data_IF_065629012597
#
_entry.id   IF_065629012597
#
_cell.length_a   1.000
_cell.length_b   1.000
_cell.length_c   1.000
_cell.angle_alpha   90.00
_cell.angle_beta   90.00
_cell.angle_gamma   90.00
#
_symmetry.space_group_name_H-M   'P 1'
#
loop_
_entity.id
_entity.type
_entity.pdbx_description
1 polymer ?
#
# COMPACT_ATOMS: atom_id res chain seq x y z
N UNK A 1 4.03 20.91 -24.29
CA UNK A 1 4.31 20.19 -22.92
C UNK A 1 3.57 20.56 -21.28
N UNK A 2 3.07 19.76 -21.40
CA UNK A 2 2.54 19.92 -19.64
C UNK A 2 3.98 19.34 -18.55
N UNK A 3 3.81 20.37 -18.29
CA UNK A 3 4.86 20.35 -17.01
C UNK A 3 4.48 19.45 -16.48
N UNK A 4 5.97 18.51 -15.81
CA UNK A 4 5.96 17.76 -14.63
C UNK A 4 5.71 17.70 -13.37
N UNK A 5 4.90 17.97 -12.88
CA UNK A 5 4.37 18.62 -11.26
C UNK A 5 5.22 17.76 -10.76
N UNK A 6 5.18 16.28 -10.48
CA UNK A 6 6.24 15.59 -9.26
C UNK A 6 7.53 16.38 -9.51
N UNK A 7 8.16 16.23 -10.88
CA UNK A 7 9.46 16.85 -11.04
C UNK A 7 9.75 18.15 -10.25
N UNK A 8 8.84 19.17 -10.39
CA UNK A 8 9.06 20.39 -9.72
C UNK A 8 9.04 20.59 -8.67
N UNK A 9 8.00 19.56 -8.00
CA UNK A 9 8.02 19.56 -6.53
C UNK A 9 9.20 19.02 -5.27
N UNK A 10 9.61 18.08 -6.05
CA UNK A 10 10.69 16.87 -6.05
C UNK A 10 11.79 17.82 -5.86
N UNK A 11 11.90 18.42 -6.74
CA UNK A 11 13.22 19.47 -6.87
C UNK A 11 12.88 20.58 -5.92
N UNK A 12 11.72 21.19 -5.65
CA UNK A 12 11.37 22.50 -4.84
C UNK A 12 11.89 21.95 -3.00
N UNK A 13 11.45 20.78 -2.82
CA UNK A 13 11.88 20.30 -1.52
C UNK A 13 12.91 19.87 -0.77
N UNK A 14 13.96 20.18 -2.06
CA UNK A 14 15.42 19.86 -2.04
C UNK A 14 16.00 21.04 -1.81
N UNK A 15 14.94 22.08 -2.02
CA UNK A 15 15.68 23.65 -1.50
C UNK A 15 15.20 24.32 -0.09
N UNK A 16 15.78 24.71 0.84
CA UNK A 16 15.47 25.39 1.85
C UNK A 16 15.17 26.46 1.27
N UNK A 17 13.73 26.69 1.95
CA UNK A 17 12.43 27.68 1.92
C UNK A 17 12.97 28.86 2.77
N UNK A 18 13.04 29.93 2.09
CA UNK A 18 13.74 30.87 2.69
C UNK A 18 12.78 32.45 3.09
N UNK A 19 11.74 32.39 1.60
CA UNK A 19 11.12 33.49 1.60
C UNK A 19 9.46 33.27 1.18
N UNK A 20 8.73 33.89 1.39
CA UNK A 20 7.38 33.82 0.87
C UNK A 20 6.85 33.10 -0.18
N UNK A 21 7.23 34.00 -0.97
CA UNK A 21 7.33 32.98 -2.74
C UNK A 21 8.05 32.06 -3.06
N UNK A 22 8.75 31.74 -2.44
CA UNK A 22 9.34 30.57 -2.64
C UNK A 22 9.05 29.49 -1.73
N UNK A 23 7.98 29.73 -0.51
CA UNK A 23 7.13 28.65 0.33
C UNK A 23 5.61 28.59 -0.74
N UNK A 24 5.39 30.36 -1.38
CA UNK A 24 3.84 29.82 -2.40
C UNK A 24 4.08 28.99 -3.47
N UNK A 25 5.33 29.08 -4.08
CA UNK A 25 5.36 28.41 -5.49
C UNK A 25 5.79 26.53 -4.78
N UNK A 26 6.14 26.19 -3.70
CA UNK A 26 5.85 24.92 -3.40
C UNK A 26 4.82 24.35 -3.26
N UNK A 27 3.93 25.22 -2.33
CA UNK A 27 2.70 24.57 -1.83
C UNK A 27 1.56 25.32 -3.21
N UNK A 28 2.46 25.48 -4.70
CA UNK A 28 1.42 25.57 -5.87
C UNK A 28 2.01 24.49 -6.68
N UNK A 29 3.24 23.96 -6.64
CA UNK A 29 3.43 22.85 -7.21
C UNK A 29 3.15 21.85 -6.94
N UNK A 30 3.34 21.35 -5.03
CA UNK A 30 2.47 20.70 -4.32
C UNK A 30 0.97 20.19 -4.56
N UNK A 31 0.50 21.31 -5.02
CA UNK A 31 -1.41 21.45 -5.08
C UNK A 31 -1.44 20.83 -7.01
N UNK A 32 -0.30 21.38 -7.76
CA UNK A 32 -0.70 21.40 -9.26
C UNK A 32 -0.37 18.80 -8.86
N UNK A 33 0.63 18.52 -8.41
CA UNK A 33 1.05 17.37 -8.16
C UNK A 33 -0.40 16.56 -7.56
N UNK A 34 -0.84 16.72 -6.52
CA UNK A 34 -1.87 16.68 -6.13
C UNK A 34 -3.00 15.79 -6.79
N UNK A 35 -3.40 17.16 -7.57
CA UNK A 35 -4.63 16.94 -8.52
C UNK A 35 -4.41 16.57 -9.56
N UNK A 36 -2.57 16.15 -10.20
CA UNK A 36 -3.01 14.90 -10.99
C UNK A 36 -2.82 13.33 -10.48
N UNK A 37 -2.49 13.55 -8.96
CA UNK A 37 -2.74 12.11 -8.37
C UNK A 37 -4.22 11.60 -8.13
N UNK A 38 -5.18 13.15 -8.18
CA UNK A 38 -6.19 12.75 -7.30
C UNK A 38 -7.09 12.17 -8.92
N UNK A 39 -6.59 12.81 -10.31
CA UNK A 39 -7.25 12.91 -11.17
C UNK A 39 -7.17 11.17 -11.88
N UNK A 40 -5.75 10.34 -11.32
CA UNK A 40 -5.56 9.21 -11.85
C UNK A 40 -6.53 8.27 -11.02
N UNK A 41 -6.85 8.67 -9.64
CA UNK A 41 -7.66 7.89 -8.76
C UNK A 41 -9.14 7.82 -8.56
N UNK A 42 -9.68 8.96 -9.90
CA UNK A 42 -11.05 9.29 -9.62
C UNK A 42 -12.12 7.98 -9.93
N UNK A 43 -11.41 7.50 -10.44
CA UNK A 43 -12.69 5.95 -10.80
C UNK A 43 -12.64 4.51 -9.53
N UNK A 44 -11.85 4.83 -9.05
CA UNK A 44 -11.50 4.26 -7.82
C UNK A 44 -12.51 4.95 -6.94
N UNK A 45 -12.28 6.27 -6.66
CA UNK A 45 -12.92 6.88 -5.57
C UNK A 45 -14.49 6.82 -5.99
N UNK A 46 -14.83 7.13 -7.04
CA UNK A 46 -16.14 6.45 -7.52
C UNK A 46 -16.69 5.27 -7.18
N UNK A 47 -15.85 4.26 -7.29
CA UNK A 47 -16.11 2.64 -7.11
C UNK A 47 -16.68 2.58 -5.55
N UNK A 48 -15.42 3.23 -4.74
CA UNK A 48 -15.47 3.69 -3.19
C UNK A 48 -17.23 4.24 -2.79
N UNK A 49 -16.92 5.19 -3.58
CA UNK A 49 -18.71 5.76 -3.24
C UNK A 49 -19.94 4.93 -3.64
N UNK A 50 -19.47 4.51 -4.42
CA UNK A 50 -20.87 3.69 -4.90
C UNK A 50 -21.32 2.36 -3.61
N UNK A 51 -20.04 2.04 -3.03
CA UNK A 51 -20.00 1.43 -1.76
C UNK A 51 -20.63 1.65 -0.37
N UNK A 52 -20.76 3.09 -0.39
CA UNK A 52 -21.03 3.99 0.72
C UNK A 52 -20.20 4.33 1.28
N UNK A 53 -18.86 5.36 1.24
CA UNK A 53 -17.80 5.78 1.58
C UNK A 53 -17.53 6.65 0.62
N UNK A 54 -17.39 7.70 1.48
CA UNK A 54 -17.08 9.03 0.92
C UNK A 54 -15.70 9.25 1.60
N UNK A 55 -14.80 9.49 0.73
CA UNK A 55 -13.51 10.28 1.19
C UNK A 55 -12.74 10.61 -0.34
N UNK A 56 -11.94 11.94 0.20
CA UNK A 56 -11.46 12.82 -1.37
C UNK A 56 -10.60 12.39 -1.93
N UNK A 57 -9.60 11.56 -1.39
CA UNK A 57 -8.55 10.64 -1.62
C UNK A 57 -8.22 9.26 -0.96
N UNK A 58 -6.92 8.70 -1.76
CA UNK A 58 -7.21 7.16 -1.13
C UNK A 58 -6.58 7.19 0.64
N UNK A 59 -5.92 8.56 0.55
CA UNK A 59 -4.81 8.30 1.99
C UNK A 59 -6.16 9.04 3.51
N UNK A 60 -7.33 9.07 3.13
CA UNK A 60 -8.57 9.30 3.56
C UNK A 60 -9.13 8.02 4.31
N UNK A 61 -8.83 7.31 3.49
CA UNK A 61 -9.14 5.62 3.84
C UNK A 61 -7.74 5.11 4.98
N UNK A 62 -6.39 5.29 4.62
CA UNK A 62 -5.37 5.31 5.60
C UNK A 62 -5.56 5.51 6.92
N UNK A 63 -5.92 7.07 7.02
CA UNK A 63 -5.82 7.84 8.32
C UNK A 63 -7.12 7.53 9.02
N UNK A 64 -8.29 7.29 8.30
CA UNK A 64 -9.37 6.81 9.18
C UNK A 64 -8.84 5.66 10.43
N UNK A 65 -10.35 5.61 11.13
CA UNK A 65 -10.14 4.81 12.40
C UNK A 65 -11.36 3.63 11.65
N UNK A 66 -12.58 4.31 11.20
CA UNK A 66 -13.48 3.80 10.74
C UNK A 66 -13.37 2.45 9.95
N UNK A 67 -13.57 1.22 10.47
CA UNK A 67 -13.80 0.40 9.25
C UNK A 67 -14.39 0.17 7.87
N UNK A 68 -13.42 -0.25 6.91
CA UNK A 68 -14.35 0.07 5.33
C UNK A 68 -14.53 -1.06 5.02
N UNK A 69 -14.88 -2.64 5.62
CA UNK A 69 -14.87 -3.87 4.92
C UNK A 69 -15.22 -3.91 3.16
N UNK A 70 -16.50 -3.33 2.75
CA UNK A 70 -17.28 -3.07 1.76
C UNK A 70 -16.31 -2.55 0.35
N UNK A 71 -15.03 -2.18 0.84
CA UNK A 71 -13.92 -1.52 -0.38
C UNK A 71 -13.03 -2.29 -0.02
N UNK A 72 -13.02 -3.36 0.27
CA UNK A 72 -11.58 -4.16 0.43
C UNK A 72 -11.08 -4.93 -0.77
N UNK A 73 -12.38 -5.19 -1.44
CA UNK A 73 -12.52 -6.32 -2.51
C UNK A 73 -12.20 -5.07 -3.55
N UNK A 74 -12.52 -4.05 -3.85
CA UNK A 74 -12.71 -3.17 -5.10
C UNK A 74 -11.24 -2.30 -4.67
N UNK A 75 -10.56 -2.14 -3.60
CA UNK A 75 -9.23 -1.87 -3.60
C UNK A 75 -8.24 -3.24 -4.12
N UNK A 76 -8.49 -4.32 -3.99
CA UNK A 76 -7.64 -5.03 -4.30
C UNK A 76 -8.17 -5.39 -5.97
N UNK A 77 -9.22 -5.24 -6.29
CA UNK A 77 -9.29 -4.88 -7.95
C UNK A 77 -8.20 -4.11 -8.76
N UNK A 78 -7.53 -3.19 -7.89
CA UNK A 78 -7.18 -2.01 -8.67
C UNK A 78 -5.45 -2.02 -8.39
N UNK A 79 -5.28 -2.90 -7.78
CA UNK A 79 -3.83 -3.19 -7.56
C UNK A 79 -3.01 -3.40 -8.88
N UNK A 80 -3.73 -3.66 -9.99
CA UNK A 80 -3.02 -4.15 -10.92
C UNK A 80 -3.17 -3.21 -11.78
N UNK A 81 -3.83 -1.57 -11.44
CA UNK A 81 -3.68 -0.60 -12.45
C UNK A 81 -1.98 -0.14 -12.58
N UNK A 82 -1.86 0.84 -13.59
CA UNK A 82 -0.41 0.92 -13.64
C UNK A 82 -0.59 2.58 -13.16
N UNK A 83 -0.50 2.54 -11.86
CA UNK A 83 -0.77 3.63 -11.10
C UNK A 83 0.96 4.49 -10.55
N UNK A 84 0.57 5.95 -10.54
CA UNK A 84 1.72 6.56 -9.81
C UNK A 84 2.52 5.71 -8.58
N UNK A 85 3.72 5.70 -8.37
CA UNK A 85 4.06 5.25 -7.01
C UNK A 85 3.48 5.67 -5.37
N UNK A 86 2.58 6.80 -5.28
CA UNK A 86 2.16 7.39 -4.35
C UNK A 86 0.91 6.68 -3.74
N UNK A 87 0.52 6.92 -5.15
CA UNK A 87 -1.43 6.21 -5.21
C UNK A 87 -1.65 4.71 -5.05
N UNK A 88 -0.20 4.09 -5.70
CA UNK A 88 -0.44 2.62 -5.66
C UNK A 88 -0.02 2.09 -3.62
N UNK A 89 0.88 3.16 -3.58
CA UNK A 89 1.16 3.18 -1.62
C UNK A 89 0.15 3.18 -0.65
N UNK A 90 -0.91 4.08 -1.51
CA UNK A 90 -1.72 4.67 -1.06
C UNK A 90 -3.26 3.42 -0.88
N UNK A 91 -3.35 2.55 -2.14
CA UNK A 91 -4.70 1.82 -1.99
C UNK A 91 -3.92 0.69 -1.35
N UNK A 92 -2.23 0.32 -1.46
CA UNK A 92 -1.41 -0.62 -0.68
C UNK A 92 -1.49 -0.91 0.63
N UNK A 93 -1.87 0.29 1.45
CA UNK A 93 -1.66 0.51 2.66
C UNK A 93 -3.11 0.82 3.37
N UNK A 94 -3.96 1.07 2.28
CA UNK A 94 -5.60 1.10 2.66
C UNK A 94 -5.84 -0.54 2.79
N UNK A 95 -5.68 -1.42 2.11
CA UNK A 95 -5.48 -3.02 2.17
C UNK A 95 -5.19 -3.38 3.37
N UNK A 96 -3.83 -2.74 4.14
CA UNK A 96 -3.41 -3.15 5.29
C UNK A 96 -3.85 -3.48 6.24
N UNK A 97 -5.49 -3.54 6.46
CA UNK A 97 -6.72 -3.81 7.85
C UNK A 97 -7.11 -5.14 8.41
N UNK A 98 -7.15 -5.05 9.38
CA UNK A 98 -7.98 -6.49 9.76
C UNK A 98 -8.97 -7.02 9.27
N UNK A 99 -9.54 -6.25 8.81
CA UNK A 99 -10.73 -6.51 8.03
C UNK A 99 -10.70 -7.16 6.73
N UNK A 100 -9.57 -7.25 5.59
CA UNK A 100 -8.90 -8.03 4.93
C UNK A 100 -8.94 -9.38 5.29
N UNK A 101 -9.07 -10.17 4.13
CA UNK A 101 -8.62 -11.66 4.40
C UNK A 101 -7.03 -11.68 4.19
N UNK A 102 -6.66 -12.94 4.27
CA UNK A 102 -5.30 -13.50 3.96
C UNK A 102 -5.29 -13.55 2.75
N UNK A 103 -6.23 -14.10 1.91
CA UNK A 103 -6.12 -13.98 -0.19
C UNK A 103 -5.60 -12.15 -0.07
N UNK A 104 -5.96 -11.31 0.10
CA UNK A 104 -5.30 -9.54 -0.17
C UNK A 104 -3.87 -9.94 -0.27
N UNK A 105 -3.26 -10.38 1.50
CA UNK A 105 -2.20 -10.85 1.36
C UNK A 105 -0.93 -11.39 0.27
N UNK A 106 -1.60 -12.59 -0.26
CA UNK A 106 -1.56 -13.07 -1.15
C UNK A 106 -1.43 -12.66 -2.25
N UNK A 107 -2.28 -11.60 -3.05
CA UNK A 107 -2.29 -10.54 -3.71
C UNK A 107 -0.86 -9.68 -3.68
N UNK A 108 -0.85 -8.84 -2.53
CA UNK A 108 -0.34 -7.84 -2.11
C UNK A 108 1.19 -8.62 -2.43
N UNK A 109 1.63 -10.07 -1.84
CA UNK A 109 2.84 -10.66 -1.96
C UNK A 109 2.92 -11.03 -3.74
N UNK A 110 2.13 -11.24 -3.87
CA UNK A 110 2.18 -11.03 -5.99
C UNK A 110 2.56 -9.44 -6.56
N UNK A 111 1.96 -8.62 -6.30
CA UNK A 111 2.21 -6.97 -6.23
C UNK A 111 3.71 -6.56 -5.81
N UNK A 112 4.52 -7.00 -5.23
CA UNK A 112 5.83 -6.90 -4.37
C UNK A 112 6.86 -7.51 -5.62
N UNK A 113 6.50 -8.34 -6.55
CA UNK A 113 7.27 -8.32 -7.72
C UNK A 113 7.16 -7.69 -8.59
N UNK A 114 5.96 -6.96 -8.79
CA UNK A 114 5.83 -5.92 -10.02
C UNK A 114 6.07 -4.70 -10.00
N UNK A 115 7.24 -4.18 -8.88
CA UNK A 115 7.09 -3.46 -8.64
C UNK A 115 9.23 -3.37 -8.20
N UNK A 116 9.90 -2.04 -8.70
CA UNK A 116 11.18 -2.06 -8.11
C UNK A 116 11.06 -0.45 -6.59
N UNK A 117 9.91 0.13 -6.50
CA UNK A 117 9.44 0.93 -5.65
C UNK A 117 10.01 0.51 -4.38
N UNK A 118 10.61 1.59 -3.90
CA UNK A 118 11.30 0.71 -2.16
C UNK A 118 9.82 0.97 -1.65
N UNK A 119 9.26 2.28 -1.76
CA UNK A 119 8.42 2.81 -0.71
C UNK A 119 7.16 1.76 -1.32
N UNK A 120 6.80 1.85 -2.23
CA UNK A 120 5.64 0.42 -2.24
C UNK A 120 5.74 -1.07 -1.73
N UNK A 121 7.00 -1.69 -1.89
CA UNK A 121 7.83 -2.41 -1.66
C UNK A 121 7.35 -2.55 0.55
N UNK A 122 8.27 -1.61 0.79
CA UNK A 122 7.97 -1.31 2.29
C UNK A 122 6.37 -0.89 2.43
N UNK A 123 5.48 -0.57 2.02
CA UNK A 123 4.23 -0.70 1.98
C UNK A 123 3.41 -2.14 1.96
N UNK A 124 3.41 -2.47 0.94
CA UNK A 124 3.30 -3.98 0.81
C UNK A 124 3.77 -5.28 2.09
N UNK A 125 5.23 -5.19 2.38
CA UNK A 125 5.67 -5.86 3.68
C UNK A 125 4.58 -5.45 5.09
N UNK A 126 4.14 -4.13 4.83
CA UNK A 126 3.63 -3.50 5.82
C UNK A 126 2.31 -4.03 6.27
N UNK A 127 1.48 -3.53 4.83
CA UNK A 127 0.09 -4.02 4.74
C UNK A 127 -0.11 -5.99 5.12
N UNK A 128 0.88 -6.67 4.28
CA UNK A 128 1.00 -8.39 4.34
C UNK A 128 1.10 -8.24 5.98
N UNK A 129 1.87 -8.21 6.94
CA UNK A 129 2.25 -7.99 8.41
C UNK A 129 0.37 -7.94 8.97
N UNK A 130 0.37 -6.89 8.83
CA UNK A 130 -1.10 -6.04 9.45
C UNK A 130 -2.21 -7.51 9.16
N UNK A 131 -2.05 -7.61 7.98
CA UNK A 131 -3.31 -8.44 7.48
C UNK A 131 -3.03 -9.82 8.40
N UNK A 132 -1.88 -9.87 8.73
CA UNK A 132 -1.80 -11.40 9.20
C UNK A 132 -1.51 -11.61 10.82
N UNK A 133 -1.36 -10.41 11.22
CA UNK A 133 -0.66 -10.61 12.31
C UNK A 133 -2.25 -10.59 13.17
N UNK A 134 -3.31 -10.07 12.35
CA UNK A 134 -4.62 -9.63 12.79
C UNK A 134 -5.62 -11.33 12.97
N UNK A 135 -5.04 -11.80 11.76
CA UNK A 135 -5.65 -13.29 12.09
C UNK A 135 -5.70 -14.60 13.04
N UNK A 136 -6.17 -15.35 12.98
CA UNK A 136 -5.79 -16.56 14.51
C UNK A 136 -4.81 -17.36 13.71
N UNK A 137 -4.01 -18.37 14.08
CA UNK A 137 -3.41 -19.39 13.39
C UNK A 137 -4.28 -20.50 12.49
N UNK A 138 -5.52 -20.69 13.04
CA UNK A 138 -6.31 -21.04 12.60
C UNK A 138 -6.85 -20.64 10.98
N UNK A 139 -7.16 -19.67 11.05
CA UNK A 139 -7.39 -18.71 9.64
C UNK A 139 -6.37 -19.12 8.69
N UNK A 140 -5.14 -18.72 9.59
CA UNK A 140 -3.74 -18.99 8.56
C UNK A 140 -3.40 -20.19 8.12
N UNK A 141 -3.74 -21.70 9.07
CA UNK A 141 -3.95 -22.87 8.59
C UNK A 141 -4.27 -23.36 7.36
N UNK A 142 -5.70 -22.46 7.53
CA UNK A 142 -6.64 -22.94 6.56
C UNK A 142 -7.00 -22.03 5.11
N UNK A 143 -5.87 -21.28 5.04
CA UNK A 143 -5.43 -20.25 3.68
C UNK A 143 -4.11 -21.43 2.90
N UNK A 144 -3.82 -22.04 3.37
CA UNK A 144 -2.72 -22.71 2.80
C UNK A 144 -3.06 -23.80 1.64
N UNK A 145 -3.53 -22.98 0.95
CA UNK A 145 -3.19 -23.34 -0.71
C UNK A 145 -1.88 -23.42 -1.15
N UNK A 146 -1.05 -24.55 -1.55
CA UNK A 146 -0.06 -25.28 -2.06
C UNK A 146 0.68 -24.66 -2.80
N UNK A 147 0.74 -22.53 -2.69
CA UNK A 147 2.25 -21.79 -3.18
C UNK A 147 3.00 -21.51 -2.39
N UNK A 148 4.14 -22.33 -2.68
CA UNK A 148 5.38 -21.79 -1.74
C UNK A 148 6.00 -20.77 -2.90
N UNK A 149 5.36 -19.63 -2.16
CA UNK A 149 6.56 -19.12 -0.70
C UNK A 149 5.28 -18.59 0.12
N UNK A 150 4.16 -17.93 -0.36
CA UNK A 150 3.11 -17.53 0.75
C UNK A 150 3.08 -18.33 2.18
N UNK A 151 3.46 -19.85 1.68
CA UNK A 151 3.23 -20.94 3.08
C UNK A 151 4.46 -20.78 3.86
N UNK A 152 5.69 -19.82 3.45
CA UNK A 152 6.85 -19.87 4.46
C UNK A 152 6.74 -18.70 5.08
N UNK A 153 5.73 -17.49 4.61
CA UNK A 153 5.59 -16.54 4.79
C UNK A 153 4.08 -16.83 5.74
N UNK A 154 3.52 -17.67 5.62
CA UNK A 154 2.58 -17.65 6.64
C UNK A 154 2.88 -19.01 8.16
N UNK A 155 4.33 -19.56 7.99
CA UNK A 155 4.85 -20.34 8.53
C UNK A 155 5.60 -18.82 9.86
N UNK A 156 5.92 -17.60 9.37
CA UNK A 156 6.46 -17.08 10.00
C UNK A 156 5.47 -16.35 10.93
N UNK A 157 4.17 -16.24 10.51
CA UNK A 157 3.24 -15.69 12.21
C UNK A 157 2.27 -16.53 12.60
N UNK A 158 2.31 -18.45 12.17
CA UNK A 158 2.13 -19.32 12.94
C UNK A 158 3.49 -19.64 13.97
N UNK A 159 4.79 -19.51 13.97
CA UNK A 159 5.70 -19.88 14.60
C UNK A 159 5.94 -18.59 15.64
N UNK A 160 5.25 -17.59 15.29
CA UNK A 160 5.85 -16.35 16.17
C UNK A 160 5.24 -15.18 16.01
N UNK A 161 4.34 -15.44 17.32
CA UNK A 161 3.08 -14.74 17.24
C UNK A 161 2.92 -13.39 18.00
N UNK A 162 4.02 -13.17 18.52
CA UNK A 162 4.68 -11.95 19.17
C UNK A 162 5.68 -11.11 18.32
N UNK A 163 5.94 -11.64 16.78
CA UNK A 163 6.65 -10.90 15.94
C UNK A 163 6.83 -9.06 16.01
N UNK A 164 7.44 -8.74 15.53
CA UNK A 164 7.46 -7.24 15.26
C UNK A 164 7.40 -6.68 13.92
N UNK A 165 7.16 -5.84 13.56
CA UNK A 165 7.14 -5.59 11.74
C UNK A 165 8.45 -5.60 11.85
N UNK A 166 9.57 -4.77 12.30
CA UNK A 166 11.29 -4.57 11.77
C UNK A 166 11.51 -6.26 11.83
N UNK A 167 11.28 -7.05 13.41
CA UNK A 167 11.85 -8.65 12.82
C UNK A 167 10.92 -9.05 11.64
N UNK A 168 9.70 -9.11 11.73
CA UNK A 168 8.81 -9.64 10.13
C UNK A 168 9.97 -9.27 8.74
N UNK A 169 9.91 -7.79 8.96
CA UNK A 169 10.17 -7.58 7.55
C UNK A 169 11.85 -7.94 7.54
N UNK A 170 12.71 -8.19 8.48
CA UNK A 170 14.00 -8.60 8.61
C UNK A 170 14.13 -10.21 8.07
N UNK A 171 13.27 -10.75 8.73
CA UNK A 171 12.90 -12.35 8.36
C UNK A 171 12.55 -12.56 6.95
N UNK A 172 11.61 -11.28 6.34
CA UNK A 172 11.09 -11.72 4.87
C UNK A 172 11.97 -11.67 3.99
N UNK A 173 13.23 -11.02 4.47
CA UNK A 173 14.20 -10.21 3.39
C UNK A 173 15.66 -11.62 3.62
N UNK A 174 15.72 -12.02 4.69
CA UNK A 174 16.53 -13.29 4.90
C UNK A 174 15.97 -14.70 4.39
N UNK A 175 14.91 -15.03 4.78
CA UNK A 175 14.33 -16.12 4.37
C UNK A 175 13.32 -15.93 3.67
N UNK A 176 12.35 -15.59 3.28
CA UNK A 176 11.10 -15.44 2.58
C UNK A 176 11.59 -15.52 0.80
N UNK A 177 12.48 -13.71 0.53
CA UNK A 177 12.55 -13.31 -0.61
C UNK A 177 13.33 -13.54 -1.69
N UNK A 178 14.48 -14.71 -0.92
CA UNK A 178 15.16 -15.88 -1.28
C UNK A 178 14.70 -17.15 -2.53
N UNK A 179 13.26 -17.35 -1.36
CA UNK A 179 12.67 -18.75 -2.12
C UNK A 179 11.66 -17.73 -3.12
N UNK A 180 11.67 -16.22 -3.49
CA UNK A 180 10.58 -15.48 -3.92
C UNK A 180 11.14 -15.25 -5.55
N UNK A 181 12.62 -15.91 -5.38
CA UNK A 181 13.70 -15.06 -6.69
C UNK A 181 13.78 -16.65 -8.00
N UNK A 182 13.65 -18.20 -7.42
CA UNK A 182 13.31 -19.00 -8.14
C UNK A 182 12.17 -19.58 -8.68
#
# INVERSE_FOLDING_TARGET
MKPNWEQIFVTLLQKPVKTADEFSEMQHARAEFEKELNLETQALLQEIELKGIKVNNIWDLVNTRSPYPEVIDVLTGYLTKDYHNKNKEGIIRALGVKEAEVSVAQRLLGAYFDTDDKGVKDAILVSIYNILKSKTAKKLLTAQNNEEPFMSLLGVFIQNRKISVDDFVKKFYKDIEPLLKE
#
